data_IF_722183795040
#
_entry.id   IF_722183795040
#
_cell.length_a   1.000
_cell.length_b   1.000
_cell.length_c   1.000
_cell.angle_alpha   90.00
_cell.angle_beta   90.00
_cell.angle_gamma   90.00
#
_symmetry.space_group_name_H-M   'P 1'
#
loop_
_entity.id
_entity.type
_entity.pdbx_description
1 polymer ?
#
# COMPACT_ATOMS: atom_id res chain seq x y z
N UNK A 1 -53.41 -15.32 -4.78
CA UNK A 1 -53.02 -16.41 -4.27
C UNK A 1 -51.78 -16.62 -4.88
N UNK A 2 -50.72 -16.62 -3.56
CA UNK A 2 -50.80 -16.39 -1.94
C UNK A 2 -48.93 -15.53 -2.23
N UNK A 3 -48.52 -14.57 -1.38
CA UNK A 3 -47.51 -14.17 -0.83
C UNK A 3 -47.01 -14.86 0.27
N UNK A 4 -45.98 -15.30 0.04
CA UNK A 4 -45.07 -15.91 1.36
C UNK A 4 -43.76 -14.57 1.85
N UNK A 5 -43.63 -14.15 2.94
CA UNK A 5 -43.19 -13.23 3.52
C UNK A 5 -42.05 -14.10 4.23
N UNK A 6 -40.70 -13.58 4.48
CA UNK A 6 -39.67 -14.41 5.12
C UNK A 6 -39.84 -14.72 6.23
N UNK A 7 -39.86 -15.50 7.65
CA UNK A 7 -40.54 -15.54 8.79
C UNK A 7 -39.03 -15.08 9.65
N UNK A 8 -39.73 -13.85 10.58
CA UNK A 8 -39.42 -13.35 11.74
C UNK A 8 -38.13 -13.81 12.50
N UNK A 9 -37.06 -13.07 13.00
CA UNK A 9 -36.57 -13.48 13.62
C UNK A 9 -36.56 -13.05 15.15
N UNK A 10 -36.91 -14.08 15.81
CA UNK A 10 -37.18 -13.85 17.88
C UNK A 10 -36.85 -15.20 17.99
N UNK A 11 -35.69 -15.34 18.82
CA UNK A 11 -35.57 -15.96 20.06
C UNK A 11 -34.31 -16.09 20.55
N UNK A 12 -33.64 -15.19 21.73
CA UNK A 12 -32.48 -15.06 22.43
C UNK A 12 -32.26 -16.03 23.35
N UNK A 13 -31.23 -16.74 23.36
CA UNK A 13 -31.12 -18.03 24.67
C UNK A 13 -29.48 -18.25 24.29
N UNK A 14 -28.65 -18.32 25.41
CA UNK A 14 -28.42 -17.47 26.20
C UNK A 14 -26.37 -17.77 26.68
N UNK A 15 -26.31 -16.33 27.20
CA UNK A 15 -24.83 -16.94 27.18
C UNK A 15 -24.01 -17.78 27.62
N UNK A 16 -22.97 -18.31 26.66
CA UNK A 16 -21.76 -18.96 27.46
C UNK A 16 -20.17 -18.10 27.40
N UNK A 17 -20.36 -17.79 28.65
CA UNK A 17 -19.09 -16.39 28.84
C UNK A 17 -17.75 -17.71 28.48
N UNK A 18 -17.09 -16.86 27.36
CA UNK A 18 -15.79 -17.06 27.38
C UNK A 18 -14.95 -16.17 28.32
N UNK A 19 -14.04 -17.06 29.37
CA UNK A 19 -13.66 -16.38 29.92
C UNK A 19 -12.52 -15.60 29.07
N UNK A 20 -12.72 -13.86 29.14
CA UNK A 20 -11.42 -13.26 28.59
C UNK A 20 -10.27 -13.27 29.54
N UNK A 21 -9.46 -14.04 29.72
CA UNK A 21 -8.29 -13.56 30.48
C UNK A 21 -7.62 -11.78 30.66
N UNK A 22 -8.27 -11.70 31.48
CA UNK A 22 -7.89 -10.05 32.09
C UNK A 22 -6.69 -9.80 32.10
N UNK A 23 -6.01 -8.64 31.19
CA UNK A 23 -4.94 -7.95 31.80
C UNK A 23 -3.97 -8.16 31.75
N UNK A 24 -3.02 -7.92 30.68
CA UNK A 24 -1.90 -6.73 30.46
C UNK A 24 -2.42 -5.54 29.92
N UNK A 25 -2.55 -4.56 30.16
CA UNK A 25 -2.32 -3.46 29.27
C UNK A 25 -1.03 -2.97 29.77
N UNK A 26 -0.49 -2.46 29.26
CA UNK A 26 1.40 -1.65 29.73
C UNK A 26 0.80 -0.50 30.00
N UNK A 27 0.54 -0.32 31.00
CA UNK A 27 0.96 0.86 31.74
C UNK A 27 2.45 1.80 31.57
N UNK A 28 2.15 2.58 30.66
CA UNK A 28 3.31 3.43 30.57
C UNK A 28 2.61 5.02 30.86
N UNK A 29 2.99 5.85 31.28
CA UNK A 29 2.94 7.26 32.02
C UNK A 29 2.52 8.38 31.11
N UNK A 30 1.59 8.70 31.29
CA UNK A 30 1.01 10.09 31.33
C UNK A 30 1.44 10.70 29.82
N UNK A 31 1.76 10.47 28.38
CA UNK A 31 2.37 10.99 27.20
C UNK A 31 1.14 10.41 26.24
N UNK A 32 0.05 10.99 25.81
CA UNK A 32 -1.15 11.26 24.72
C UNK A 32 -0.56 9.91 23.68
N UNK A 33 -0.73 8.83 23.89
CA UNK A 33 0.12 7.69 22.99
C UNK A 33 -0.46 8.27 21.67
N UNK A 34 0.69 8.47 21.06
CA UNK A 34 0.80 9.33 19.26
C UNK A 34 0.35 7.49 18.53
N UNK A 35 -1.10 8.06 17.73
CA UNK A 35 -1.61 7.18 17.13
C UNK A 35 -1.60 7.27 15.97
N UNK A 36 -0.79 6.45 14.94
CA UNK A 36 0.64 6.64 13.59
C UNK A 36 -0.98 6.58 12.45
N UNK A 37 -1.21 6.78 11.21
CA UNK A 37 -1.82 6.81 10.71
C UNK A 37 -1.24 6.87 9.31
N UNK A 38 -1.44 5.26 8.66
CA UNK A 38 -0.65 5.08 7.36
C UNK A 38 -1.70 4.67 6.05
N UNK A 39 -1.71 5.26 4.86
CA UNK A 39 -1.85 4.45 3.95
C UNK A 39 -0.43 4.11 3.35
N UNK A 40 -1.01 2.80 3.01
CA UNK A 40 0.03 2.04 2.10
C UNK A 40 -0.74 1.93 0.96
N UNK A 41 -0.32 2.67 -0.03
CA UNK A 41 -0.32 3.42 -1.49
C UNK A 41 0.08 2.25 -2.48
N UNK A 42 0.47 1.18 -2.35
CA UNK A 42 1.01 -0.14 -2.71
C UNK A 42 1.34 -1.37 -2.36
N UNK A 43 -0.03 -2.16 -2.41
CA UNK A 43 -0.44 -3.51 -2.19
C UNK A 43 -0.81 -3.95 -2.81
N UNK A 44 -0.49 -5.65 -3.36
CA UNK A 44 -0.60 -6.49 -4.39
C UNK A 44 -1.66 -7.88 -3.64
N UNK A 45 -2.72 -7.46 -2.75
CA UNK A 45 -3.74 -8.17 -2.46
C UNK A 45 -4.50 -9.42 -2.84
N UNK A 46 -4.62 -9.24 -4.57
CA UNK A 46 -4.90 -9.89 -5.28
C UNK A 46 -3.72 -11.38 -5.58
N UNK A 47 -2.94 -10.89 -5.27
CA UNK A 47 -1.49 -11.91 -5.26
C UNK A 47 -2.26 -13.29 -4.65
N UNK A 48 -2.24 -14.46 -5.38
CA UNK A 48 -3.12 -15.52 -4.81
C UNK A 48 -2.02 -16.20 -3.41
N UNK A 49 -1.25 -15.41 -2.80
CA UNK A 49 -0.37 -16.07 -1.72
C UNK A 49 -1.03 -15.69 -0.35
N UNK A 50 -2.14 -14.00 -0.15
CA UNK A 50 -3.16 -14.07 0.73
C UNK A 50 -4.38 -14.38 0.45
N UNK A 51 -4.47 -15.77 -0.29
CA UNK A 51 -5.66 -16.82 -0.23
C UNK A 51 -5.33 -18.43 -0.06
N UNK A 52 -3.59 -18.44 0.31
CA UNK A 52 -3.31 -19.43 0.55
C UNK A 52 -2.40 -19.78 -0.77
N UNK A 53 -2.28 -19.58 -1.54
CA UNK A 53 -2.41 -20.28 -2.72
C UNK A 53 -0.80 -19.68 -3.00
N UNK A 54 0.09 -20.52 -3.55
CA UNK A 54 1.87 -20.67 -3.51
C UNK A 54 1.97 -21.13 -5.12
N UNK A 55 2.64 -21.02 -6.13
CA UNK A 55 2.93 -21.58 -7.10
C UNK A 55 1.57 -22.59 -7.30
N UNK A 56 0.29 -21.94 -7.38
CA UNK A 56 -0.71 -23.02 -8.07
C UNK A 56 -0.73 -23.96 -6.73
N UNK A 57 -0.34 -23.90 -5.95
CA UNK A 57 -0.52 -25.19 -4.23
C UNK A 57 -0.99 -24.17 -3.47
N UNK A 58 -2.37 -24.63 -3.17
CA UNK A 58 -2.94 -24.42 -1.46
C UNK A 58 -1.87 -25.16 -0.75
N UNK A 59 -1.95 -24.32 0.45
CA UNK A 59 -0.83 -24.41 1.50
C UNK A 59 -1.09 -23.76 2.89
N UNK A 60 -2.47 -22.94 3.06
CA UNK A 60 -3.11 -22.94 4.17
C UNK A 60 -4.23 -22.06 3.57
N UNK A 61 -5.37 -21.93 4.65
CA UNK A 61 -6.57 -21.46 4.93
C UNK A 61 -6.41 -19.57 3.95
N UNK A 62 -7.56 -19.28 3.93
CA UNK A 62 -7.50 -17.72 2.95
C UNK A 62 -7.65 -16.99 4.04
N UNK A 63 -6.50 -16.32 4.29
CA UNK A 63 -6.27 -15.25 5.69
C UNK A 63 -6.16 -13.93 4.84
N UNK A 64 -7.40 -13.52 3.72
CA UNK A 64 -7.00 -12.03 3.62
C UNK A 64 -7.39 -11.35 4.25
N UNK A 65 -8.52 -11.39 5.10
CA UNK A 65 -9.16 -10.60 5.64
C UNK A 65 -8.38 -10.27 7.03
N UNK A 66 -7.91 -11.55 7.58
CA UNK A 66 -6.76 -11.34 8.61
C UNK A 66 -5.36 -10.62 8.32
N UNK A 67 -5.29 -10.59 7.18
CA UNK A 67 -4.11 -9.60 6.27
C UNK A 67 -4.34 -8.33 6.78
N UNK A 68 -5.70 -7.70 5.91
CA UNK A 68 -6.37 -6.39 6.03
C UNK A 68 -6.49 -6.17 7.78
N UNK A 69 -6.63 -6.63 8.36
CA UNK A 69 -7.51 -6.39 10.20
C UNK A 69 -6.06 -6.12 10.35
N UNK A 70 -4.82 -7.25 10.50
CA UNK A 70 -3.64 -6.65 11.05
C UNK A 70 -2.91 -5.38 10.83
N UNK A 71 -3.40 -5.03 9.44
CA UNK A 71 -2.91 -3.81 8.34
C UNK A 71 -3.34 -2.44 9.73
N UNK A 72 -5.17 -2.83 9.90
CA UNK A 72 -5.83 -1.62 10.31
C UNK A 72 -5.00 -1.73 12.13
N UNK A 73 -5.08 -2.92 12.41
CA UNK A 73 -4.71 -2.74 14.19
C UNK A 73 -3.31 -2.32 14.64
N UNK A 74 -2.22 -1.91 12.89
CA UNK A 74 -0.90 -0.75 13.05
C UNK A 74 -1.45 0.83 12.98
N UNK A 75 -2.53 0.96 12.81
CA UNK A 75 -2.86 2.08 12.42
C UNK A 75 -2.83 2.56 10.69
N UNK A 76 -2.83 1.52 10.18
CA UNK A 76 -2.61 1.06 8.55
C UNK A 76 -4.45 1.72 8.14
N UNK A 77 -4.99 2.47 8.05
CA UNK A 77 -6.52 3.10 8.09
C UNK A 77 -6.85 2.60 6.48
N UNK A 78 -5.83 2.98 5.49
CA UNK A 78 -5.90 2.61 3.61
C UNK A 78 -5.28 1.93 2.68
N UNK A 79 -5.72 1.18 2.34
CA UNK A 79 -4.79 0.53 1.68
C UNK A 79 -5.64 0.23 0.03
N UNK A 80 -4.52 0.86 -0.89
CA UNK A 80 -4.43 0.36 -2.31
C UNK A 80 -4.29 -0.44 -3.27
N UNK A 81 -5.16 -1.05 -3.47
CA UNK A 81 -5.11 -2.55 -4.19
C UNK A 81 -4.27 -2.06 -5.25
N UNK A 82 -3.14 -2.40 -6.20
CA UNK A 82 -2.88 -2.13 -7.52
C UNK A 82 -3.32 -3.46 -8.37
N UNK A 83 -4.11 -2.40 -9.27
CA UNK A 83 -4.48 -3.26 -10.95
C UNK A 83 -3.01 -3.28 -11.81
N UNK A 84 -3.13 -4.24 -12.28
CA UNK A 84 -1.64 -4.45 -13.14
C UNK A 84 -1.73 -4.81 -14.61
N UNK A 85 -3.29 -5.44 -14.57
CA UNK A 85 -4.23 -5.75 -16.01
C UNK A 85 -5.61 -5.81 -15.81
N UNK A 86 -6.45 -6.03 -16.74
CA UNK A 86 -7.72 -5.87 -16.35
C UNK A 86 -8.61 -6.84 -15.51
N UNK A 87 -8.27 -7.67 -15.36
CA UNK A 87 -8.78 -9.33 -14.22
C UNK A 87 -8.67 -8.70 -12.94
N UNK A 88 -6.62 -8.37 -12.78
CA UNK A 88 -6.06 -7.72 -11.32
C UNK A 88 -7.00 -6.50 -11.11
N UNK A 89 -6.99 -5.47 -12.20
CA UNK A 89 -8.09 -4.06 -11.53
C UNK A 89 -9.46 -4.08 -11.29
N UNK A 90 -10.52 -5.55 -12.07
CA UNK A 90 -11.61 -5.67 -11.83
C UNK A 90 -11.23 -6.68 -9.73
N UNK A 91 -10.47 -7.07 -9.88
CA UNK A 91 -10.20 -8.21 -8.81
C UNK A 91 -10.12 -6.59 -7.24
N UNK A 92 -9.30 -5.58 -7.54
CA UNK A 92 -9.36 -5.19 -7.14
C UNK A 92 -10.43 -3.46 -6.81
N UNK A 93 -11.17 -4.36 -7.18
CA UNK A 93 -12.55 -3.21 -7.66
C UNK A 93 -12.89 -3.52 -6.83
N UNK A 94 -13.08 -5.49 -6.62
CA UNK A 94 -14.33 -5.80 -5.75
C UNK A 94 -13.85 -6.01 -4.46
N UNK A 95 -12.43 -5.91 -3.93
CA UNK A 95 -11.80 -5.84 -3.22
C UNK A 95 -12.49 -4.26 -2.08
N UNK A 96 -12.17 -3.49 -3.08
CA UNK A 96 -12.72 -2.28 -2.87
C UNK A 96 -14.01 -2.18 -1.98
N UNK A 97 -15.33 -2.82 -2.83
CA UNK A 97 -16.52 -2.81 -2.53
C UNK A 97 -16.70 -3.53 -1.28
N UNK A 98 -15.72 -4.77 -0.86
CA UNK A 98 -15.76 -5.73 0.17
C UNK A 98 -14.95 -5.45 1.74
N UNK A 99 -14.50 -4.29 1.46
CA UNK A 99 -13.74 -3.70 2.29
C UNK A 99 -13.56 -2.16 2.52
N UNK A 100 -15.10 -1.37 2.30
CA UNK A 100 -15.61 -0.31 2.21
C UNK A 100 -14.82 0.91 3.12
N UNK A 101 -14.32 2.03 2.82
CA UNK A 101 -13.12 2.48 3.62
C UNK A 101 -11.93 2.23 3.67
N UNK A 102 -11.81 1.45 3.56
CA UNK A 102 -10.60 0.68 3.82
C UNK A 102 -9.61 0.23 2.18
N UNK A 103 -10.10 -0.05 1.57
CA UNK A 103 -9.58 -0.53 0.23
C UNK A 103 -10.24 0.36 -0.51
N UNK A 104 -9.10 0.64 -1.41
CA UNK A 104 -9.11 1.16 -2.54
C UNK A 104 -8.58 0.32 -4.12
N UNK A 105 -9.16 0.94 -4.96
CA UNK A 105 -8.56 0.31 -6.46
C UNK A 105 -7.67 1.31 -7.17
N UNK A 106 -6.28 0.81 -7.45
CA UNK A 106 -6.01 1.34 -9.18
C UNK A 106 -6.48 0.66 -10.53
N UNK A 107 -6.94 0.78 -11.47
CA UNK A 107 -6.82 0.58 -12.76
C UNK A 107 -6.10 0.91 -13.82
N UNK A 108 -5.11 -0.48 -14.27
CA UNK A 108 -4.27 0.12 -15.31
C UNK A 108 -3.85 -1.33 -15.91
N UNK A 109 -3.13 -1.40 -16.66
CA UNK A 109 -1.69 -2.38 -17.64
C UNK A 109 -0.61 -2.10 -16.95
N UNK A 110 -0.24 -3.08 -16.12
CA UNK A 110 1.03 -2.99 -16.31
C UNK A 110 2.17 -3.36 -17.48
N UNK A 111 3.70 -2.93 -17.28
CA UNK A 111 4.60 -2.91 -18.66
C UNK A 111 4.53 -4.45 -18.98
N UNK A 112 4.81 -5.14 -18.04
CA UNK A 112 4.91 -6.55 -18.23
C UNK A 112 3.67 -7.23 -18.25
N UNK A 113 2.22 -6.72 -18.79
CA UNK A 113 1.90 -7.26 -19.06
C UNK A 113 1.39 -6.21 -20.32
N UNK A 114 1.90 -5.58 -20.71
CA UNK A 114 1.20 -4.94 -22.26
C UNK A 114 1.02 -4.86 -22.85
N UNK A 115 1.08 -6.45 -23.46
CA UNK A 115 0.67 -6.96 -24.86
C UNK A 115 -0.85 -7.53 -24.48
N UNK A 116 -1.08 -7.61 -23.13
CA UNK A 116 -2.79 -7.87 -23.13
C UNK A 116 -3.29 -6.50 -23.62
N UNK A 117 -3.21 -5.10 -23.62
CA UNK A 117 -3.49 -4.15 -23.87
C UNK A 117 -4.32 -3.97 -25.63
N UNK A 118 -4.92 -4.86 -26.03
CA UNK A 118 -5.84 -4.63 -27.18
C UNK A 118 -7.06 -3.72 -27.16
N UNK A 119 -7.34 -3.37 -28.13
CA UNK A 119 -8.72 -2.36 -28.32
C UNK A 119 -9.61 -2.68 -27.63
N UNK A 120 -10.06 -4.00 -27.64
CA UNK A 120 -11.16 -4.79 -26.89
C UNK A 120 -10.85 -4.71 -25.13
N UNK A 121 -9.80 -4.59 -24.67
CA UNK A 121 -9.13 -4.67 -23.85
C UNK A 121 -9.18 -3.34 -23.02
N UNK A 122 -8.97 -2.10 -23.94
CA UNK A 122 -8.40 -0.76 -23.68
C UNK A 122 -10.32 -0.21 -23.19
N UNK A 123 -10.90 -0.61 -24.43
CA UNK A 123 -12.55 -0.73 -24.08
C UNK A 123 -13.21 -1.19 -22.55
N UNK A 124 -12.73 -2.19 -22.19
CA UNK A 124 -13.04 -2.96 -20.91
C UNK A 124 -12.55 -2.19 -19.86
N UNK A 125 -11.32 -1.93 -19.83
CA UNK A 125 -10.56 -1.08 -18.83
C UNK A 125 -11.47 0.67 -18.21
N UNK A 126 -11.75 1.77 -19.46
CA UNK A 126 -11.78 2.37 -20.21
C UNK A 126 -13.61 2.37 -19.40
N UNK A 127 -14.62 1.28 -19.50
CA UNK A 127 -15.84 1.24 -18.74
C UNK A 127 -15.39 0.83 -17.11
N UNK A 128 -14.39 -0.09 -17.06
CA UNK A 128 -14.21 -0.16 -15.49
C UNK A 128 -13.67 0.86 -14.54
N UNK A 129 -12.86 1.67 -15.09
CA UNK A 129 -12.30 2.63 -14.83
C UNK A 129 -13.59 4.03 -14.55
N UNK A 130 -14.47 4.42 -15.68
CA UNK A 130 -15.70 5.17 -15.06
C UNK A 130 -16.64 4.70 -14.29
N UNK A 131 -17.05 3.72 -14.18
CA UNK A 131 -17.75 2.93 -12.96
C UNK A 131 -17.25 3.39 -12.26
N UNK A 132 -15.78 2.43 -11.80
CA UNK A 132 -15.39 2.36 -10.61
C UNK A 132 -14.97 4.12 -9.78
N UNK A 133 -14.87 5.06 -10.42
CA UNK A 133 -14.93 6.00 -10.19
C UNK A 133 -15.62 7.04 -9.61
N UNK A 134 -17.18 6.74 -10.45
CA UNK A 134 -18.29 7.17 -9.94
C UNK A 134 -18.76 6.62 -7.98
N UNK A 135 -18.45 5.17 -8.43
CA UNK A 135 -19.01 4.37 -7.20
C UNK A 135 -17.51 4.87 -6.25
N UNK A 136 -16.48 5.39 -6.21
CA UNK A 136 -15.68 5.97 -5.00
C UNK A 136 -14.68 4.31 -5.07
N UNK A 137 -14.69 3.90 -5.74
CA UNK A 137 -13.43 2.18 -5.79
C UNK A 137 -12.63 2.16 -6.09
N UNK A 138 -12.37 3.21 -7.20
CA UNK A 138 -10.99 3.46 -8.13
C UNK A 138 -10.58 5.12 -7.86
N UNK A 139 -9.21 5.51 -7.33
CA UNK A 139 -8.98 6.27 -6.65
C UNK A 139 -7.50 6.59 -7.31
N UNK A 140 -6.91 5.91 -8.26
CA UNK A 140 -5.71 5.81 -9.50
C UNK A 140 -6.01 5.37 -10.53
N UNK A 141 -5.46 5.67 -12.06
CA UNK A 141 -5.02 4.71 -12.88
C UNK A 141 -3.71 4.54 -13.14
N UNK A 142 -3.39 3.15 -13.24
CA UNK A 142 -2.32 2.54 -12.69
C UNK A 142 -2.78 1.31 -12.33
N UNK A 143 -1.75 0.52 -12.06
CA UNK A 143 -0.50 0.53 -12.75
C UNK A 143 -0.04 0.52 -13.97
N UNK A 144 0.60 1.65 -14.54
CA UNK A 144 1.16 1.86 -15.66
C UNK A 144 2.56 2.37 -15.95
N UNK A 145 3.57 1.87 -16.88
CA UNK A 145 4.68 2.72 -17.44
C UNK A 145 5.73 1.72 -18.08
N UNK A 146 6.98 1.62 -17.39
CA UNK A 146 8.19 0.95 -18.01
C UNK A 146 8.63 0.36 -17.21
N UNK A 147 9.31 -1.03 -18.19
CA UNK A 147 9.98 -1.69 -17.22
C UNK A 147 11.47 -2.51 -17.85
N UNK A 148 12.45 -1.83 -18.01
CA UNK A 148 13.54 -2.77 -18.79
C UNK A 148 13.96 -3.67 -18.59
N UNK A 149 14.08 -3.77 -16.95
CA UNK A 149 14.67 -5.50 -16.41
C UNK A 149 13.77 -6.54 -16.70
N UNK A 150 12.85 -6.19 -17.55
CA UNK A 150 11.57 -7.63 -17.77
C UNK A 150 11.82 -7.85 -19.05
N UNK A 151 11.90 -6.87 -20.39
CA UNK A 151 11.71 -6.69 -21.30
C UNK A 151 11.40 -8.55 -22.10
N UNK A 152 11.49 -9.45 -21.22
CA UNK A 152 11.20 -11.29 -21.15
C UNK A 152 10.21 -11.66 -21.29
N UNK A 153 9.18 -11.03 -20.26
CA UNK A 153 7.53 -10.80 -20.19
C UNK A 153 7.13 -9.65 -21.22
N UNK A 154 7.89 -8.71 -21.50
CA UNK A 154 7.09 -7.62 -22.68
C UNK A 154 7.96 -6.60 -23.36
N UNK A 155 8.25 -7.30 -25.00
CA UNK A 155 9.13 -6.34 -25.35
C UNK A 155 9.20 -4.73 -24.87
N UNK A 156 9.97 -3.69 -25.26
CA UNK A 156 10.26 -2.25 -24.70
C UNK A 156 9.51 -1.95 -26.07
N UNK A 157 9.14 -2.42 -27.44
CA UNK A 157 8.19 -1.23 -28.58
C UNK A 157 6.91 -1.70 -27.83
N UNK A 158 6.47 -2.76 -27.61
CA UNK A 158 4.77 -2.92 -27.27
C UNK A 158 4.78 -2.20 -25.66
N UNK A 159 5.94 -1.72 -24.65
CA UNK A 159 5.69 -1.26 -23.26
C UNK A 159 5.58 -0.22 -23.82
N UNK A 160 6.40 0.85 -24.74
CA UNK A 160 6.13 2.23 -24.95
C UNK A 160 4.57 2.63 -25.57
N UNK A 161 4.45 1.41 -26.48
CA UNK A 161 3.15 1.60 -27.17
C UNK A 161 2.14 1.96 -26.36
N UNK A 162 2.07 0.77 -25.42
CA UNK A 162 1.08 0.89 -24.06
C UNK A 162 0.74 1.89 -23.50
N UNK A 163 1.90 2.03 -23.10
CA UNK A 163 2.21 3.79 -21.93
C UNK A 163 1.62 4.57 -22.43
N UNK A 164 2.11 4.89 -23.47
CA UNK A 164 1.71 6.18 -24.40
C UNK A 164 -0.25 6.00 -24.67
N UNK A 165 -0.48 4.94 -24.69
CA UNK A 165 -2.12 4.86 -25.07
C UNK A 165 -2.76 4.99 -23.59
N UNK A 166 -2.37 4.47 -22.59
CA UNK A 166 -3.28 4.40 -21.07
C UNK A 166 -3.00 5.95 -20.70
N UNK A 167 -1.34 6.68 -20.91
CA UNK A 167 -1.50 8.12 -21.02
C UNK A 167 -2.14 9.14 -21.63
N UNK A 168 -2.70 8.37 -22.58
CA UNK A 168 -4.05 9.46 -23.77
C UNK A 168 -5.03 8.90 -23.05
N UNK A 169 -5.66 7.56 -22.05
CA UNK A 169 -6.44 7.76 -21.79
C UNK A 169 -6.74 8.69 -20.34
N UNK A 170 -5.72 8.39 -19.67
CA UNK A 170 -5.32 8.79 -18.28
C UNK A 170 -6.32 10.44 -18.47
N UNK A 171 -5.18 11.50 -19.58
CA UNK A 171 -5.99 13.00 -19.54
C UNK A 171 -7.64 12.63 -19.40
N UNK A 172 -8.32 11.58 -20.36
CA UNK A 172 -9.33 11.68 -20.10
C UNK A 172 -10.48 10.99 -18.55
N UNK A 173 -9.45 10.34 -18.07
CA UNK A 173 -9.87 9.80 -16.80
C UNK A 173 -10.05 10.99 -15.73
N UNK A 174 -9.09 11.92 -15.75
CA UNK A 174 -8.48 12.82 -14.50
C UNK A 174 -8.51 12.54 -12.91
N UNK A 175 -7.83 11.01 -13.12
CA UNK A 175 -7.58 10.45 -11.87
C UNK A 175 -5.76 10.94 -11.62
N UNK A 176 -5.37 10.99 -10.52
CA UNK A 176 -3.96 10.73 -10.31
C UNK A 176 -3.43 9.72 -10.70
N UNK A 177 -1.94 9.24 -11.39
CA UNK A 177 -1.06 8.50 -11.86
C UNK A 177 -0.68 8.08 -10.91
N UNK A 178 -0.66 5.88 -11.04
CA UNK A 178 -0.17 5.31 -10.10
C UNK A 178 1.03 4.74 -11.01
N UNK A 179 2.25 4.76 -10.99
CA UNK A 179 3.18 4.67 -12.45
C UNK A 179 4.84 4.34 -11.79
N UNK A 180 4.72 2.72 -12.62
CA UNK A 180 5.83 1.97 -12.63
C UNK A 180 7.38 2.64 -13.44
N UNK A 181 8.31 2.75 -12.90
CA UNK A 181 9.75 3.33 -14.16
C UNK A 181 10.43 2.31 -13.15
N UNK A 182 11.47 1.24 -14.42
CA UNK A 182 12.43 0.63 -14.18
C UNK A 182 13.45 0.49 -14.80
N UNK A 183 14.92 1.21 -14.42
CA UNK A 183 15.71 0.99 -15.94
C UNK A 183 15.18 2.08 -17.54
N UNK A 184 14.36 2.47 -16.93
CA UNK A 184 13.36 3.06 -18.31
C UNK A 184 13.00 4.47 -18.39
N UNK A 185 14.27 5.51 -17.05
CA UNK A 185 13.77 6.89 -16.90
C UNK A 185 13.67 7.66 -18.16
N UNK A 186 14.21 7.62 -18.96
CA UNK A 186 14.14 8.61 -20.06
C UNK A 186 13.31 8.15 -20.92
N UNK A 187 12.84 7.60 -21.84
CA UNK A 187 11.54 7.11 -21.99
C UNK A 187 10.42 7.01 -21.45
N UNK A 188 10.77 7.37 -20.45
CA UNK A 188 9.68 7.44 -19.62
C UNK A 188 9.10 8.67 -19.10
N UNK A 189 10.29 9.58 -18.91
CA UNK A 189 9.79 10.94 -18.71
C UNK A 189 9.62 11.52 -20.02
N UNK A 190 9.99 10.92 -21.18
CA UNK A 190 9.76 11.88 -22.97
C UNK A 190 8.42 11.17 -23.06
N UNK A 191 7.94 9.91 -22.45
CA UNK A 191 6.14 10.12 -22.78
C UNK A 191 5.34 10.82 -21.99
N UNK A 192 5.86 10.97 -20.50
CA UNK A 192 5.03 11.56 -19.86
C UNK A 192 4.71 13.23 -19.98
N UNK A 193 5.95 13.73 -20.52
CA UNK A 193 6.21 15.08 -20.75
C UNK A 193 5.28 15.38 -21.57
N UNK A 194 4.67 14.81 -22.44
CA UNK A 194 3.81 15.27 -23.83
C UNK A 194 2.49 15.07 -23.33
N UNK A 195 2.25 14.61 -22.04
CA UNK A 195 0.96 14.68 -21.34
C UNK A 195 0.32 15.29 -19.58
N UNK A 196 1.69 15.62 -20.02
CA UNK A 196 2.07 16.79 -18.31
C UNK A 196 0.90 17.43 -18.03
N UNK A 197 1.06 18.53 -18.91
CA UNK A 197 0.29 19.51 -18.72
C UNK A 197 -1.43 19.82 -18.83
N UNK A 198 -1.62 18.17 -19.66
CA UNK A 198 -3.01 17.93 -19.15
C UNK A 198 -3.32 16.70 -18.10
N UNK A 199 -2.21 16.69 -17.03
CA UNK A 199 -2.61 15.74 -16.01
C UNK A 199 -2.29 16.93 -14.71
N UNK A 200 -3.02 17.41 -14.10
CA UNK A 200 -2.49 18.36 -13.14
C UNK A 200 -3.12 17.94 -11.98
N UNK A 201 -3.42 16.84 -11.67
CA UNK A 201 -3.11 16.15 -10.74
C UNK A 201 -1.88 15.23 -10.19
N UNK A 202 -0.98 15.16 -11.35
CA UNK A 202 0.31 14.50 -11.37
C UNK A 202 0.19 12.96 -11.07
N UNK A 203 0.93 12.16 -10.22
CA UNK A 203 0.53 10.75 -9.39
C UNK A 203 1.83 10.78 -9.07
N UNK A 204 2.15 9.66 -8.66
CA UNK A 204 3.06 9.49 -7.54
C UNK A 204 3.64 7.62 -8.67
N UNK A 205 5.38 7.87 -8.29
CA UNK A 205 6.07 7.08 -9.30
C UNK A 205 6.33 5.94 -7.99
N UNK A 206 5.73 4.85 -8.10
CA UNK A 206 5.78 3.90 -7.15
C UNK A 206 7.30 3.31 -6.88
N UNK A 207 7.32 2.43 -5.92
CA UNK A 207 8.57 1.47 -5.99
C UNK A 207 9.36 1.72 -6.21
N UNK A 208 9.79 3.61 -6.17
CA UNK A 208 11.00 3.96 -6.42
C UNK A 208 12.56 3.46 -6.12
N UNK A 209 13.17 3.01 -7.00
CA UNK A 209 14.57 2.63 -6.94
C UNK A 209 15.45 3.10 -8.00
N UNK A 210 15.49 4.22 -8.43
CA UNK A 210 16.10 5.23 -9.21
C UNK A 210 17.47 5.96 -8.36
N UNK A 211 17.98 6.62 -9.54
CA UNK A 211 19.07 7.17 -9.44
C UNK A 211 18.44 8.53 -8.45
N UNK A 212 19.30 9.42 -7.94
CA UNK A 212 19.31 11.12 -7.38
C UNK A 212 18.85 11.54 -8.26
N UNK A 213 19.28 11.58 -9.39
CA UNK A 213 18.97 12.73 -10.82
C UNK A 213 18.21 12.19 -11.15
N UNK A 214 17.24 11.03 -11.52
CA UNK A 214 16.16 10.75 -11.82
C UNK A 214 14.75 11.41 -10.53
N UNK A 215 15.40 11.27 -9.32
CA UNK A 215 14.02 11.61 -8.82
C UNK A 215 14.22 12.45 -8.98
N UNK A 216 15.35 13.28 -8.67
CA UNK A 216 15.60 15.53 -8.64
C UNK A 216 14.47 15.81 -9.99
N UNK A 217 14.77 14.87 -10.94
CA UNK A 217 14.03 15.92 -12.68
C UNK A 217 12.38 15.17 -12.26
N UNK A 218 12.14 13.87 -11.49
CA UNK A 218 10.62 13.41 -11.23
C UNK A 218 9.95 14.90 -10.27
N UNK A 219 10.72 14.91 -9.13
CA UNK A 219 10.44 15.87 -8.12
C UNK A 219 9.67 17.25 -8.43
N UNK A 220 10.84 17.82 -9.74
CA UNK A 220 10.83 18.91 -10.10
C UNK A 220 9.50 19.10 -11.64
N UNK A 221 9.74 18.13 -11.85
CA UNK A 221 7.86 17.79 -12.87
C UNK A 221 6.68 17.72 -11.79
N UNK A 222 7.18 17.49 -10.44
CA UNK A 222 5.74 17.68 -9.39
C UNK A 222 5.55 16.50 -9.28
N UNK A 223 6.06 15.06 -9.86
CA UNK A 223 5.50 13.83 -9.32
C UNK A 223 6.22 13.39 -8.14
N UNK A 224 5.27 12.54 -7.63
CA UNK A 224 5.47 12.48 -6.01
C UNK A 224 6.62 10.75 -6.68
N UNK A 225 7.23 10.76 -5.31
CA UNK A 225 7.81 9.38 -4.51
C UNK A 225 7.42 8.02 -4.02
N UNK A 226 6.89 7.19 -4.68
CA UNK A 226 6.60 5.86 -3.32
C UNK A 226 7.78 4.65 -2.99
N UNK A 227 8.18 5.24 -1.87
CA UNK A 227 9.33 4.60 -0.75
C UNK A 227 8.30 2.89 -0.14
N UNK A 228 9.27 1.84 -0.22
CA UNK A 228 8.88 0.70 0.61
C UNK A 228 10.36 0.02 0.35
N UNK A 229 10.49 -1.08 1.30
CA UNK A 229 11.81 -2.01 1.27
C UNK A 229 12.37 -2.12 0.42
N UNK A 230 11.77 -2.25 -0.82
CA UNK A 230 13.18 -2.28 -2.09
C UNK A 230 13.51 -1.11 -2.53
N UNK A 231 13.06 -0.08 -2.16
CA UNK A 231 13.80 1.50 -1.89
C UNK A 231 14.98 1.59 -1.01
N UNK A 232 14.81 0.80 -0.07
CA UNK A 232 15.69 0.46 1.10
C UNK A 232 16.90 -0.60 1.14
N UNK A 233 16.99 -0.92 -0.21
CA UNK A 233 18.46 -2.35 -0.38
C UNK A 233 19.67 -1.71 -0.24
N UNK A 234 19.89 -0.52 -0.63
CA UNK A 234 21.34 -0.06 -0.83
C UNK A 234 21.73 1.45 0.13
N UNK A 235 22.96 1.51 -0.02
CA UNK A 235 23.13 2.92 0.66
C UNK A 235 22.67 3.71 -0.37
N UNK A 236 22.93 3.39 -1.18
CA UNK A 236 22.91 4.75 -2.90
C UNK A 236 20.98 4.68 -2.65
N UNK A 237 21.04 3.34 -2.54
CA UNK A 237 18.84 3.80 -2.73
C UNK A 237 18.54 4.61 -1.51
N UNK A 238 19.04 4.36 0.00
CA UNK A 238 19.08 5.27 1.42
C UNK A 238 19.43 6.63 1.26
N UNK A 239 20.46 6.90 0.05
CA UNK A 239 21.23 8.21 -0.33
C UNK A 239 20.20 8.99 -0.50
N UNK A 240 19.11 8.71 -1.93
CA UNK A 240 17.86 8.92 -2.47
C UNK A 240 17.14 9.33 -1.31
N UNK A 241 16.98 8.01 -0.98
CA UNK A 241 15.18 8.60 0.51
C UNK A 241 15.90 9.89 1.56
N UNK A 242 16.88 10.02 1.33
CA UNK A 242 17.43 11.26 2.37
C UNK A 242 16.53 12.61 1.83
N UNK A 243 16.77 12.66 0.19
CA UNK A 243 16.81 14.17 -0.54
C UNK A 243 15.60 13.88 -0.88
N UNK A 244 14.44 13.09 -1.07
CA UNK A 244 13.23 13.19 -1.34
C UNK A 244 12.46 14.14 -0.31
N UNK A 245 11.80 15.10 -0.43
CA UNK A 245 11.10 16.07 0.16
C UNK A 245 9.90 15.46 0.83
N UNK A 246 9.38 15.99 2.07
CA UNK A 246 8.78 15.23 3.10
C UNK A 246 7.45 15.13 2.15
N UNK A 247 7.20 16.37 1.46
CA UNK A 247 6.07 16.66 0.99
C UNK A 247 5.77 15.94 -0.42
N UNK A 248 6.67 15.50 -0.80
CA UNK A 248 6.67 14.96 -2.01
C UNK A 248 6.60 12.97 -1.46
N UNK A 249 6.91 13.17 -0.42
CA UNK A 249 7.07 11.34 -0.38
C UNK A 249 5.53 10.72 0.05
N UNK A 250 5.41 9.31 -0.28
CA UNK A 250 4.32 8.40 0.00
C UNK A 250 4.80 6.99 0.77
N UNK A 251 4.53 6.42 1.48
CA UNK A 251 4.82 5.33 1.75
C UNK A 251 4.07 3.71 1.16
N UNK A 252 5.16 2.84 0.95
CA UNK A 252 4.24 1.77 0.73
C UNK A 252 4.58 0.51 1.02
N UNK A 253 3.89 -1.09 0.97
CA UNK A 253 4.66 -2.32 1.44
C UNK A 253 5.69 -2.69 -0.12
N UNK A 254 4.54 -2.42 -0.92
CA UNK A 254 4.48 -3.54 -2.34
C UNK A 254 4.42 -5.16 -1.83
N UNK A 255 3.98 -5.51 -1.19
CA UNK A 255 3.41 -6.49 -0.55
C UNK A 255 2.91 -7.56 -1.29
N UNK A 256 3.16 -8.99 -1.72
CA UNK A 256 4.12 -9.74 -0.84
C UNK A 256 5.70 -9.78 -1.12
N UNK A 257 5.85 -8.63 -1.81
CA UNK A 257 7.43 -8.53 -2.17
C UNK A 257 7.72 -7.48 -1.46
N UNK A 258 8.88 -6.82 -1.39
CA UNK A 258 9.85 -5.88 -1.00
C UNK A 258 10.11 -5.93 0.61
N UNK A 259 10.12 -7.18 1.51
CA UNK A 259 10.39 -7.21 2.93
C UNK A 259 11.51 -6.89 3.34
N UNK A 260 12.01 -5.63 3.97
CA UNK A 260 12.82 -5.30 4.49
C UNK A 260 13.94 -6.33 5.14
N UNK A 261 15.27 -7.06 4.68
CA UNK A 261 15.67 -8.17 4.95
C UNK A 261 16.87 -7.81 5.80
N UNK A 262 17.46 -8.58 6.74
CA UNK A 262 19.00 -7.84 7.47
C UNK A 262 19.84 -8.05 6.45
N UNK A 263 20.09 -8.04 5.18
CA UNK A 263 21.42 -8.02 4.48
C UNK A 263 20.93 -6.39 3.98
N UNK A 264 20.04 -5.75 4.08
CA UNK A 264 19.26 -4.43 3.66
C UNK A 264 20.20 -3.24 3.86
N UNK A 265 20.62 -1.92 3.52
CA UNK A 265 20.72 -1.31 4.47
C UNK A 265 20.00 -0.17 5.45
N UNK A 266 18.59 -0.35 5.35
CA UNK A 266 17.94 0.15 6.48
C UNK A 266 17.76 -0.86 7.06
N UNK A 267 18.08 -2.13 7.06
CA UNK A 267 17.94 -3.18 8.35
C UNK A 267 19.05 -2.53 9.56
N UNK A 268 20.32 -2.30 9.16
CA UNK A 268 21.36 -1.46 9.56
C UNK A 268 20.90 -0.32 10.90
N UNK A 269 19.85 0.46 9.64
CA UNK A 269 19.42 1.89 10.18
C UNK A 269 18.33 1.94 11.47
N UNK A 270 16.95 0.56 10.85
CA UNK A 270 16.41 0.24 11.74
C UNK A 270 16.82 -0.41 13.65
N UNK A 271 17.94 -1.29 13.48
CA UNK A 271 18.64 -2.12 14.56
C UNK A 271 19.52 -0.76 15.06
N UNK A 272 19.71 0.26 14.74
CA UNK A 272 20.14 1.79 15.14
C UNK A 272 19.18 2.43 16.03
N UNK A 273 18.03 2.48 15.15
CA UNK A 273 16.93 3.51 16.18
C UNK A 273 16.27 3.05 17.02
N UNK A 274 16.53 1.41 16.85
CA UNK A 274 16.03 0.38 18.08
C UNK A 274 16.67 0.71 19.58
N UNK A 275 18.27 0.47 19.30
CA UNK A 275 19.03 0.81 19.93
C UNK A 275 18.60 2.40 20.78
N UNK A 276 18.86 3.08 20.15
CA UNK A 276 18.45 4.75 20.75
C UNK A 276 17.14 4.81 21.38
N UNK A 277 16.44 4.37 21.09
CA UNK A 277 14.95 4.60 21.24
C UNK A 277 14.47 3.47 22.76
N UNK A 278 16.07 2.43 23.60
CA UNK A 278 15.79 1.38 24.20
C UNK A 278 14.71 0.49 23.89
N UNK A 279 14.52 0.15 22.85
CA UNK A 279 13.49 -1.03 22.45
C UNK A 279 14.58 -2.14 23.07
N UNK A 280 13.97 -3.22 23.84
CA UNK A 280 14.65 -4.24 24.41
C UNK A 280 15.34 -5.53 22.71
N UNK A 281 15.86 -5.64 23.02
CA UNK A 281 16.72 -6.51 21.63
C UNK A 281 16.78 -8.23 22.13
N UNK A 282 15.99 -8.37 23.56
CA UNK A 282 16.35 -9.08 24.43
C UNK A 282 14.87 -9.51 25.35
N UNK A 283 13.73 -10.52 25.06
CA UNK A 283 12.60 -10.77 26.46
C UNK A 283 12.87 -12.19 25.41
N UNK A 284 13.55 -13.11 26.09
CA UNK A 284 12.74 -14.36 25.48
C UNK A 284 11.29 -14.75 26.13
N UNK A 285 10.05 -14.32 25.56
CA UNK A 285 9.03 -15.39 26.13
C UNK A 285 9.16 -16.71 25.88
N UNK A 286 8.99 -17.04 26.66
CA UNK A 286 8.62 -18.72 26.66
C UNK A 286 7.14 -19.15 26.47
N UNK A 287 6.85 -19.70 25.33
CA UNK A 287 5.47 -19.51 24.67
C UNK A 287 5.13 -21.40 25.22
N UNK A 288 4.55 -22.22 25.21
CA UNK A 288 4.07 -23.14 25.34
C UNK A 288 2.99 -24.09 24.46
N UNK A 289 3.38 -24.52 23.48
CA UNK A 289 2.97 -24.85 22.55
C UNK A 289 1.93 -26.42 22.49
N UNK A 290 1.04 -26.79 21.87
CA UNK A 290 0.01 -28.24 22.38
C UNK A 290 0.89 -28.67 21.97
N UNK A 291 1.83 -29.91 22.43
CA UNK A 291 3.03 -30.74 22.55
C UNK A 291 3.59 -30.78 23.50
N UNK A 292 3.94 -29.38 23.89
CA UNK A 292 4.85 -29.61 25.68
C UNK A 292 6.21 -29.17 24.80
N UNK A 293 6.05 -28.89 23.02
CA UNK A 293 7.58 -28.23 23.17
C UNK A 293 7.71 -26.70 23.15
N UNK A 294 8.94 -26.13 24.00
CA UNK A 294 9.65 -24.93 23.93
C UNK A 294 10.00 -24.26 22.43
N UNK A 295 9.12 -23.80 21.98
CA UNK A 295 9.83 -22.81 20.37
C UNK A 295 10.61 -21.38 21.32
N UNK A 296 11.31 -20.85 20.49
CA UNK A 296 11.97 -19.56 20.46
C UNK A 296 11.03 -18.62 19.67
N UNK A 297 10.59 -17.79 20.18
CA UNK A 297 9.66 -16.61 19.46
C UNK A 297 10.99 -15.87 19.58
N UNK A 298 10.63 -15.62 17.86
CA UNK A 298 11.46 -14.33 17.45
C UNK A 298 10.71 -12.98 18.05
N UNK A 299 11.34 -11.92 18.45
CA UNK A 299 11.21 -11.06 19.24
C UNK A 299 10.54 -10.01 18.34
N UNK A 300 9.71 -8.88 18.69
CA UNK A 300 9.18 -8.13 18.28
C UNK A 300 10.17 -7.02 17.41
N UNK A 301 10.03 -6.57 16.04
CA UNK A 301 11.50 -6.11 15.35
C UNK A 301 10.34 -4.92 14.96
N UNK A 302 9.76 -4.80 15.23
CA UNK A 302 8.16 -3.73 14.60
C UNK A 302 8.45 -2.30 15.02
N UNK A 303 9.74 -2.08 16.49
CA UNK A 303 9.51 -1.18 17.46
C UNK A 303 7.82 -0.61 18.18
N UNK A 304 7.39 -1.19 18.30
CA UNK A 304 6.20 -1.40 18.94
C UNK A 304 5.10 -1.24 18.18
N UNK A 305 5.17 -1.92 16.83
CA UNK A 305 3.66 -1.49 16.11
C UNK A 305 3.54 -2.65 15.94
N UNK A 306 3.66 -3.93 16.43
CA UNK A 306 2.72 -5.57 15.60
C UNK A 306 4.29 -6.43 15.66
N UNK A 307 4.75 -6.76 16.83
CA UNK A 307 5.56 -8.32 16.85
C UNK A 307 4.80 -8.95 16.26
N UNK A 308 4.56 -9.27 15.25
CA UNK A 308 3.95 -10.12 14.47
C UNK A 308 4.55 -11.74 14.56
N UNK A 309 4.13 -12.73 15.24
CA UNK A 309 4.83 -14.05 15.10
C UNK A 309 5.04 -14.48 13.84
N UNK A 310 6.25 -15.00 12.82
CA UNK A 310 5.80 -15.63 11.52
C UNK A 310 6.21 -16.77 11.84
N UNK A 311 5.55 -17.74 10.69
CA UNK A 311 5.85 -19.35 10.76
C UNK A 311 6.27 -19.45 9.31
N UNK A 312 6.28 -20.38 8.87
CA UNK A 312 6.82 -20.99 7.40
C UNK A 312 5.57 -21.36 6.85
N UNK A 313 4.76 -21.14 5.64
CA UNK A 313 3.41 -21.29 5.15
C UNK A 313 2.42 -23.04 5.46
N UNK A 314 3.56 -23.60 5.16
CA UNK A 314 2.98 -24.96 5.95
C UNK A 314 2.35 -25.25 7.47
N UNK A 315 3.41 -24.71 8.47
CA UNK A 315 3.25 -23.98 9.49
C UNK A 315 1.72 -23.46 9.93
N UNK A 316 1.23 -22.73 8.98
CA UNK A 316 0.49 -21.54 9.12
C UNK A 316 -0.84 -21.70 10.55
N UNK A 317 -1.39 -21.01 11.06
CA UNK A 317 -2.25 -20.80 11.87
C UNK A 317 -2.88 -19.42 12.09
N UNK A 318 -4.11 -19.23 12.21
CA UNK A 318 -4.69 -17.78 12.59
C UNK A 318 -3.86 -17.18 13.44
N UNK A 319 -3.78 -15.73 13.74
CA UNK A 319 -3.42 -14.70 14.08
C UNK A 319 -1.89 -14.68 13.76
N UNK A 320 -1.04 -15.83 13.11
CA UNK A 320 0.44 -15.46 12.71
C UNK A 320 0.95 -14.98 11.46
N UNK A 321 1.79 -14.62 10.85
CA UNK A 321 2.48 -13.77 9.34
C UNK A 321 2.90 -14.97 9.03
N UNK A 322 2.60 -14.97 7.71
CA UNK A 322 4.03 -15.99 6.91
C UNK A 322 5.20 -15.66 6.69
N UNK A 323 6.40 -16.27 7.11
CA UNK A 323 8.03 -15.95 6.75
C UNK A 323 8.03 -15.48 5.11
N UNK A 324 8.17 -14.20 4.91
CA UNK A 324 8.97 -14.14 3.06
C UNK A 324 7.53 -13.60 2.71
N UNK A 325 5.86 -13.60 3.03
CA UNK A 325 5.04 -12.93 2.64
C UNK A 325 5.17 -11.24 3.39
N UNK A 326 5.41 -10.21 2.64
CA UNK A 326 5.45 -8.98 3.50
C UNK A 326 3.62 -8.48 3.36
N UNK A 327 3.26 -7.71 4.15
CA UNK A 327 1.81 -7.24 4.26
C UNK A 327 1.75 -5.84 4.79
N UNK A 328 0.63 -5.12 4.49
CA UNK A 328 0.84 -3.75 5.34
C UNK A 328 0.86 -3.44 6.64
N UNK A 329 0.84 -4.47 7.27
CA UNK A 329 1.07 -4.33 9.10
C UNK A 329 2.44 -4.31 9.06
N UNK A 330 3.52 -4.31 8.25
CA UNK A 330 4.92 -4.17 8.41
C UNK A 330 5.12 -2.31 7.35
N UNK A 331 4.27 -2.00 7.37
CA UNK A 331 4.79 -0.37 6.48
C UNK A 331 4.82 0.67 7.66
N UNK A 332 4.88 0.38 9.06
CA UNK A 332 5.46 1.07 10.08
C UNK A 332 7.56 0.98 10.01
N UNK A 333 8.07 -0.39 9.46
CA UNK A 333 9.04 -0.79 9.41
C UNK A 333 9.52 0.32 8.35
N UNK A 334 8.99 0.84 6.57
CA UNK A 334 9.28 1.95 5.91
C UNK A 334 9.43 3.15 6.38
N UNK A 335 8.35 3.69 7.71
CA UNK A 335 7.96 5.12 8.02
C UNK A 335 9.30 4.98 8.92
N UNK A 336 9.92 4.12 9.82
CA UNK A 336 11.33 3.73 10.79
C UNK A 336 12.47 4.39 9.96
N UNK A 337 12.48 3.56 9.21
CA UNK A 337 13.87 3.64 7.98
C UNK A 337 14.07 4.57 7.10
N UNK A 338 13.04 5.34 6.99
CA UNK A 338 13.04 6.85 5.91
C UNK A 338 13.53 7.79 7.27
N UNK A 339 12.24 7.32 8.67
CA UNK A 339 13.07 8.63 9.47
C UNK A 339 14.07 8.14 9.97
N UNK A 340 14.90 7.56 10.27
CA UNK A 340 16.48 7.15 10.34
C UNK A 340 17.31 7.90 9.26
N UNK A 341 16.77 7.83 8.42
CA UNK A 341 17.30 8.43 6.91
C UNK A 341 17.41 9.71 6.90
N UNK A 342 16.25 10.35 7.32
CA UNK A 342 16.53 11.33 7.43
C UNK A 342 16.46 12.26 8.44
N UNK A 343 16.79 11.68 9.47
CA UNK A 343 17.14 12.48 11.21
C UNK A 343 16.00 13.17 11.29
N UNK A 344 15.05 12.50 11.05
CA UNK A 344 13.57 13.40 11.75
C UNK A 344 12.74 12.22 12.49
N UNK A 345 11.79 12.96 13.03
CA UNK A 345 10.80 11.88 13.54
C UNK A 345 10.14 10.81 12.63
N UNK A 346 9.97 9.90 13.32
CA UNK A 346 8.80 9.28 12.56
C UNK A 346 7.52 9.78 12.46
N UNK A 347 6.44 10.30 13.26
CA UNK A 347 5.59 11.01 13.46
C UNK A 347 6.01 11.79 12.38
N UNK A 348 6.35 12.96 11.99
CA UNK A 348 6.96 13.83 10.65
C UNK A 348 6.73 13.18 9.65
N UNK A 349 7.36 11.81 9.70
CA UNK A 349 7.61 11.14 7.93
C UNK A 349 5.94 10.18 7.95
N UNK A 350 5.05 9.67 9.06
CA UNK A 350 4.17 9.27 8.78
C UNK A 350 2.82 10.62 8.89
N UNK A 351 2.87 11.37 9.21
CA UNK A 351 2.11 12.32 9.29
C UNK A 351 2.25 13.11 7.78
N UNK A 352 3.09 13.49 6.97
CA UNK A 352 2.81 13.96 5.85
C UNK A 352 3.12 12.84 5.19
N UNK A 353 3.57 11.50 4.63
CA UNK A 353 3.11 10.59 3.51
C UNK A 353 1.12 10.25 3.91
N UNK A 354 0.56 10.02 5.33
CA UNK A 354 -0.57 10.11 5.19
C UNK A 354 -1.34 11.48 4.31
N UNK A 355 -1.35 12.90 4.70
CA UNK A 355 -1.41 14.11 4.36
C UNK A 355 -1.35 14.10 2.90
N UNK A 356 0.35 13.20 2.04
CA UNK A 356 0.25 13.58 0.98
C UNK A 356 -0.61 12.57 -0.36
N UNK A 357 -0.72 11.28 0.56
CA UNK A 357 -1.59 10.75 0.06
C UNK A 357 -3.08 10.55 0.49
N UNK A 358 -3.69 11.04 1.34
CA UNK A 358 -4.88 11.33 1.30
C UNK A 358 -5.58 12.33 0.77
N UNK A 359 -4.77 13.64 -0.41
CA UNK A 359 -5.15 14.52 -0.61
C UNK A 359 -5.04 14.54 -2.21
N UNK A 360 -3.69 13.48 -2.33
CA UNK A 360 -3.29 13.09 -3.61
C UNK A 360 -4.71 11.60 -4.44
N UNK A 361 -5.25 11.44 -3.29
CA UNK A 361 -5.85 10.28 -3.68
C UNK A 361 -7.68 10.11 -3.26
N UNK A 362 -7.83 11.70 -2.90
CA UNK A 362 -8.83 11.39 -2.26
C UNK A 362 -9.58 10.95 -1.47
N UNK A 363 -8.74 10.02 -0.69
CA UNK A 363 -9.39 9.09 0.41
C UNK A 363 -9.88 9.66 1.47
N UNK A 364 -11.46 8.80 1.96
CA UNK A 364 -12.14 9.13 2.88
C UNK A 364 -12.80 10.45 2.69
N UNK A 365 -12.99 11.22 1.21
CA UNK A 365 -14.08 12.27 0.88
C UNK A 365 -14.71 11.18 0.46
N UNK A 366 -16.45 11.08 1.25
CA UNK A 366 -17.70 10.93 0.72
C UNK A 366 -18.23 11.42 -0.71
N UNK A 367 -17.91 10.97 -1.71
CA UNK A 367 -18.60 11.31 -2.84
C UNK A 367 -19.97 11.65 -3.22
N UNK A 368 -20.54 11.41 -2.14
CA UNK A 368 -21.97 11.75 -2.05
C UNK A 368 -21.76 13.07 -1.49
N UNK A 369 -21.20 14.17 -1.49
CA UNK A 369 -21.53 15.46 -1.62
C UNK A 369 -21.08 16.30 -2.53
N UNK A 370 -22.29 16.66 -3.23
CA UNK A 370 -21.75 17.14 -4.48
C UNK A 370 -22.20 18.61 -4.13
N UNK A 371 -21.11 19.24 -4.46
CA UNK A 371 -21.02 20.80 -3.58
C UNK A 371 -20.80 21.71 -2.45
N UNK A 372 -19.41 22.25 -2.30
CA UNK A 372 -19.84 22.61 -0.85
C UNK A 372 -18.28 23.36 -0.57
N UNK A 373 -17.18 23.47 -1.48
CA UNK A 373 -15.92 24.03 -1.50
C UNK A 373 -15.59 25.07 -1.94
N UNK A 374 -16.29 25.86 -2.48
CA UNK A 374 -16.45 27.15 -3.04
C UNK A 374 -16.86 28.49 -2.57
N UNK A 375 -17.56 28.64 -1.22
CA UNK A 375 -18.02 29.57 -1.09
C UNK A 375 -17.27 30.22 0.40
N UNK A 376 -16.38 30.50 0.53
CA UNK A 376 -15.37 31.21 1.59
C UNK A 376 -14.43 32.24 1.20
N UNK A 377 -14.45 32.64 0.25
CA UNK A 377 -13.06 33.62 -0.48
C UNK A 377 -14.12 34.93 -0.75
N UNK A 378 -15.33 35.20 -0.91
CA UNK A 378 -15.56 36.56 -1.15
C UNK A 378 -16.71 37.24 -0.32
N UNK A 379 -16.15 37.84 0.87
CA UNK A 379 -16.35 38.41 1.95
C UNK A 379 -15.47 39.52 2.66
N UNK A 380 -14.55 39.90 2.43
CA UNK A 380 -13.35 40.71 2.88
C UNK A 380 -12.89 41.30 1.32
N UNK A 381 -13.92 42.35 0.89
CA UNK A 381 -14.08 43.39 0.81
C UNK A 381 -15.16 44.45 -0.08
N UNK A 382 -15.79 44.93 1.17
CA UNK A 382 -16.60 45.42 0.57
C UNK A 382 -17.46 46.64 1.73
N UNK A 383 -16.83 47.69 2.69
CA UNK A 383 -17.51 48.77 3.47
C UNK A 383 -15.81 49.87 3.48
#
# INVERSE_FOLDING_TARGET
MATVDPPALTDALPGTAVDTVDGIAPVQNGVEKWNPKFVDIGINLTDPVYTGIYHGTPRHENDLSAVVQRAIDIGCEKLIVTGSDLEHSQTAVRLAREFPNTIYATIGVHPCNAQSLTSTTLSSLTTLAQTSIKAGHAVAFGEIGLDYDRLELCPKDIQLQAFEQQLSLAVDLQLPLFLHSRAAHSDFLRLLSKHEDRLPKRGVVHSFTGSLEEMQELVAGGWHIGINGCSLKTEENCAVVKEIPLDMLHLETDGPWCEIRPAHASSAILNKMREELGFSSKSKAKFIGKGGRVEDVEEDTSMGWGGWKSVKKEKWIEGVVIKGRNESCFIGRVAWAVAGIKGVSVQEVADAAWRNSINMFGLGVDLKGGSGLEKENRLENGA
#
